data_IF_047593635029
#
_entry.id   IF_047593635029
#
_cell.length_a   1.000
_cell.length_b   1.000
_cell.length_c   1.000
_cell.angle_alpha   90.00
_cell.angle_beta   90.00
_cell.angle_gamma   90.00
#
_symmetry.space_group_name_H-M   'P 1'
#
loop_
_entity.id
_entity.type
_entity.pdbx_description
1 polymer ?
#
# COMPACT_ATOMS: atom_id res chain seq x y z
N UNK A 1 3.37 -3.39 -5.14
CA UNK A 1 5.53 -3.05 -4.70
C UNK A 1 5.58 -1.70 -5.58
N UNK A 2 6.55 -1.17 -4.84
CA UNK A 2 7.17 0.12 -5.68
C UNK A 2 7.96 -0.93 -6.66
N UNK A 3 8.66 -1.28 -6.77
CA UNK A 3 10.11 -1.65 -7.72
C UNK A 3 9.68 -3.48 -7.59
N UNK A 4 10.81 -4.18 -8.20
CA UNK A 4 11.24 -5.10 -8.06
C UNK A 4 13.14 -5.36 -7.55
N UNK A 5 13.33 -4.54 -7.27
CA UNK A 5 14.72 -4.12 -6.55
C UNK A 5 14.57 -3.41 -5.27
N UNK A 6 15.81 -4.60 -4.97
CA UNK A 6 15.81 -4.39 -3.01
C UNK A 6 17.00 -3.71 -2.87
N UNK A 7 17.07 -2.25 -2.91
CA UNK A 7 18.11 -1.18 -2.53
C UNK A 7 18.17 -0.66 -1.31
N UNK A 8 17.51 -0.75 -0.82
CA UNK A 8 17.20 -0.44 1.09
C UNK A 8 16.82 0.96 0.78
N UNK A 9 16.09 1.62 -0.21
CA UNK A 9 15.35 2.90 -0.42
C UNK A 9 13.97 2.53 -0.42
N UNK A 10 13.72 3.48 0.03
CA UNK A 10 12.06 3.82 0.84
C UNK A 10 11.28 3.15 -0.52
N UNK A 11 11.19 3.80 -1.68
CA UNK A 11 10.70 3.85 -3.15
C UNK A 11 10.80 2.47 -3.86
N UNK A 12 11.48 1.60 -3.17
CA UNK A 12 11.66 -0.13 -4.17
C UNK A 12 11.07 -0.91 -3.00
N UNK A 13 11.54 -2.52 -3.57
CA UNK A 13 11.35 -3.32 -2.85
C UNK A 13 11.76 -3.33 -1.28
N UNK A 14 10.62 -4.10 -0.49
CA UNK A 14 9.47 -4.55 -0.86
C UNK A 14 8.30 -3.54 -0.75
N UNK A 15 8.92 -2.12 -0.55
CA UNK A 15 7.59 -1.00 0.11
C UNK A 15 6.34 -0.87 -1.30
N UNK A 16 5.49 -0.85 -0.14
CA UNK A 16 4.57 -0.21 -1.30
C UNK A 16 3.34 0.83 -0.55
N UNK A 17 3.53 1.79 -1.56
CA UNK A 17 2.91 3.22 -1.18
C UNK A 17 1.12 2.95 -1.82
N UNK A 18 0.57 3.60 -1.23
CA UNK A 18 -0.88 4.51 -1.01
C UNK A 18 -1.21 4.95 -2.33
N UNK A 19 -0.51 6.27 -2.73
CA UNK A 19 -1.17 6.26 -4.46
C UNK A 19 -0.60 5.95 -5.09
N UNK A 20 0.73 4.66 -5.38
CA UNK A 20 1.01 4.14 -6.34
C UNK A 20 -0.48 3.20 -6.64
N UNK A 21 -0.45 2.83 -5.67
CA UNK A 21 -1.68 1.17 -4.97
C UNK A 21 -3.27 2.04 -5.94
N UNK A 22 -3.53 3.57 -5.62
CA UNK A 22 -4.99 4.04 -5.99
C UNK A 22 -4.24 4.03 -7.68
N UNK A 23 -3.23 4.72 -8.08
CA UNK A 23 -2.79 5.24 -9.27
C UNK A 23 -3.06 3.50 -10.64
N UNK A 24 -2.80 2.73 -9.99
CA UNK A 24 -2.55 1.45 -10.73
C UNK A 24 -4.45 0.80 -10.70
N UNK A 25 -4.76 1.27 -9.37
CA UNK A 25 -6.58 0.32 -9.63
C UNK A 25 -6.98 1.44 -10.54
N UNK A 26 -6.86 2.34 -10.08
CA UNK A 26 -7.84 3.59 -11.40
C UNK A 26 -7.61 3.37 -12.54
N UNK A 27 -5.94 2.98 -12.93
CA UNK A 27 -5.65 2.66 -14.10
C UNK A 27 -6.42 1.78 -14.99
N UNK A 28 -6.16 0.54 -14.22
CA UNK A 28 -6.87 -0.88 -14.75
C UNK A 28 -8.44 -0.51 -14.76
N UNK A 29 -8.88 0.02 -13.63
CA UNK A 29 -10.53 0.02 -14.32
C UNK A 29 -10.53 0.70 -15.50
N UNK A 30 -10.36 1.96 -15.99
CA UNK A 30 -10.09 3.09 -16.94
C UNK A 30 -9.85 2.38 -18.45
N UNK A 31 -9.08 0.79 -18.55
CA UNK A 31 -9.53 0.33 -19.47
C UNK A 31 -9.59 -0.98 -19.29
N UNK A 32 -10.77 -0.96 -18.30
CA UNK A 32 -11.71 -2.20 -18.75
C UNK A 32 -10.86 -3.53 -18.08
N UNK A 33 -10.01 -3.99 -16.95
CA UNK A 33 -9.03 -4.98 -16.24
C UNK A 33 -9.47 -4.76 -14.80
N UNK A 34 -10.92 -4.78 -14.89
CA UNK A 34 -11.64 -4.89 -13.26
C UNK A 34 -11.21 -5.67 -12.81
N UNK A 35 -11.49 -7.20 -12.88
CA UNK A 35 -10.93 -7.71 -11.90
C UNK A 35 -8.97 -8.23 -11.70
N UNK A 36 -8.51 -7.96 -12.51
CA UNK A 36 -7.53 -7.41 -11.84
C UNK A 36 -7.02 -6.03 -11.05
N UNK A 37 -7.98 -5.30 -11.38
CA UNK A 37 -8.08 -4.04 -10.03
C UNK A 37 -8.88 -4.44 -8.80
N UNK A 38 -9.53 -5.33 -9.02
CA UNK A 38 -10.21 -5.76 -7.99
C UNK A 38 -9.23 -6.62 -7.35
N UNK A 39 -9.01 -7.40 -7.62
CA UNK A 39 -7.16 -8.39 -6.76
C UNK A 39 -6.70 -7.25 -6.24
N UNK A 40 -6.17 -6.28 -6.74
CA UNK A 40 -5.18 -5.30 -6.81
C UNK A 40 -5.68 -4.54 -5.70
N UNK A 41 -7.05 -4.19 -5.04
CA UNK A 41 -7.70 -3.39 -4.47
C UNK A 41 -7.73 -4.30 -2.91
N UNK A 42 -8.49 -5.69 -2.88
CA UNK A 42 -9.00 -6.27 -1.99
C UNK A 42 -7.56 -6.66 -1.11
N UNK A 43 -5.89 -6.93 -1.66
CA UNK A 43 -4.79 -7.46 -1.80
C UNK A 43 -4.45 -6.28 -0.54
N UNK A 44 -3.90 -5.05 -1.43
CA UNK A 44 -4.22 -3.70 -0.53
C UNK A 44 -5.00 -3.76 0.84
N UNK A 45 -6.24 -3.48 0.67
CA UNK A 45 -6.99 -3.45 1.87
C UNK A 45 -6.91 -4.25 3.00
N UNK A 46 -6.42 -5.78 2.53
CA UNK A 46 -5.71 -6.81 3.41
C UNK A 46 -4.41 -6.46 3.98
N UNK A 47 -3.45 -5.77 3.23
CA UNK A 47 -2.64 -5.18 3.85
C UNK A 47 -2.40 -4.07 4.89
N UNK A 48 -3.83 -3.19 4.67
CA UNK A 48 -3.56 -1.75 5.48
C UNK A 48 -4.86 -2.76 6.90
N UNK A 49 -5.86 -3.67 6.46
CA UNK A 49 -6.17 -3.90 7.88
C UNK A 49 -5.30 -4.85 8.99
N UNK A 50 -4.60 -5.60 8.01
CA UNK A 50 -3.26 -6.33 9.00
C UNK A 50 -2.51 -5.59 9.59
N UNK A 51 -1.96 -4.88 9.51
CA UNK A 51 -1.58 -3.74 10.45
C UNK A 51 -2.04 -2.73 11.25
N UNK A 52 -2.98 -2.46 11.04
CA UNK A 52 -4.22 -1.76 11.92
C UNK A 52 -4.38 -2.71 12.86
N UNK A 53 -5.08 -3.96 12.63
CA UNK A 53 -5.60 -4.97 13.69
C UNK A 53 -3.97 -5.49 14.53
N UNK A 54 -2.83 -5.11 13.77
CA UNK A 54 -1.77 -5.21 14.97
C UNK A 54 -1.25 -3.82 15.62
N UNK A 55 -1.48 -2.83 15.18
CA UNK A 55 -0.46 -1.63 15.66
C UNK A 55 -1.60 -0.78 16.11
N UNK A 56 -3.13 -0.56 15.82
CA UNK A 56 -3.97 0.36 15.85
C UNK A 56 -3.59 1.34 14.92
N UNK A 57 -3.30 1.61 14.12
CA UNK A 57 -2.78 2.49 13.54
C UNK A 57 -2.56 2.51 11.75
N UNK A 58 -2.69 2.92 10.60
CA UNK A 58 -2.18 3.27 9.52
C UNK A 58 -1.02 3.97 9.13
N UNK A 59 0.29 3.54 8.33
CA UNK A 59 1.52 3.83 8.07
C UNK A 59 1.82 4.66 6.90
N UNK A 60 3.08 5.54 6.42
CA UNK A 60 2.68 5.86 5.20
C UNK A 60 3.02 4.74 4.04
N UNK A 61 3.63 3.59 4.14
CA UNK A 61 4.14 2.59 3.63
C UNK A 61 4.06 1.31 4.32
N UNK A 62 4.16 0.13 3.75
CA UNK A 62 3.88 -0.85 3.58
C UNK A 62 4.75 -1.95 3.04
N UNK A 63 5.20 -3.01 3.75
CA UNK A 63 5.92 -4.09 3.42
C UNK A 63 4.84 -4.61 2.74
N UNK A 64 4.50 -5.27 1.15
CA UNK A 64 3.64 -5.76 0.50
C UNK A 64 3.78 -7.46 0.37
N UNK A 65 4.93 -7.86 0.83
CA UNK A 65 5.07 -9.30 0.47
C UNK A 65 4.46 -9.71 2.20
N UNK A 66 5.07 -8.89 3.04
CA UNK A 66 4.75 -9.47 5.09
C UNK A 66 4.49 -8.12 5.49
N UNK A 67 2.77 -8.06 5.31
CA UNK A 67 2.28 -6.73 5.99
C UNK A 67 2.81 -6.76 7.62
N UNK A 68 2.78 -7.92 8.08
CA UNK A 68 3.38 -7.42 9.64
C UNK A 68 5.17 -7.40 9.55
N UNK A 69 5.71 -6.99 8.84
CA UNK A 69 6.60 -7.16 8.46
C UNK A 69 7.10 -5.52 8.99
N UNK A 70 8.04 -4.92 9.38
CA UNK A 70 8.20 -3.47 9.14
C UNK A 70 8.50 -3.07 8.11
N UNK A 71 7.76 -2.11 7.29
CA UNK A 71 8.09 -1.50 5.98
C UNK A 71 9.52 -0.57 6.69
N UNK A 72 10.68 -0.13 5.62
CA UNK A 72 11.97 -0.47 6.35
C UNK A 72 12.72 0.65 5.17
N UNK A 73 13.87 1.43 5.71
CA UNK A 73 14.74 1.56 4.25
C UNK A 73 14.51 3.31 3.97
N UNK A 74 15.32 3.76 3.44
CA UNK A 74 15.59 5.37 3.24
C UNK A 74 16.16 6.01 4.19
N UNK A 75 16.00 7.50 4.49
CA UNK A 75 16.82 8.52 5.58
C UNK A 75 16.32 8.47 6.61
N UNK A 76 14.76 8.21 7.17
CA UNK A 76 14.43 8.93 8.30
C UNK A 76 13.14 7.22 8.74
N UNK A 77 12.48 7.61 9.99
CA UNK A 77 11.93 6.22 10.18
C UNK A 77 10.27 6.34 9.58
N UNK A 78 9.78 5.13 9.77
CA UNK A 78 8.26 5.36 9.47
C UNK A 78 7.11 6.28 10.28
N UNK A 79 6.78 6.86 8.95
CA UNK A 79 5.56 7.71 9.66
C UNK A 79 4.10 6.95 10.35
N UNK A 80 3.58 7.99 10.99
CA UNK A 80 2.28 7.21 11.74
C UNK A 80 1.20 8.08 11.17
N UNK A 81 0.20 6.99 10.87
CA UNK A 81 -1.24 8.13 10.32
C UNK A 81 -1.93 8.61 8.91
N UNK A 82 -0.37 8.39 8.06
CA UNK A 82 -0.30 8.80 7.37
C UNK A 82 -1.45 9.66 6.00
N UNK A 83 -2.05 10.33 5.40
CA UNK A 83 -2.55 11.51 5.30
C UNK A 83 -3.07 10.27 3.42
N UNK A 84 -2.22 10.30 3.44
CA UNK A 84 -2.56 9.63 1.38
C UNK A 84 -3.08 8.47 1.69
N UNK A 85 -2.72 7.41 3.15
CA UNK A 85 -3.05 6.12 3.36
C UNK A 85 -4.27 6.04 3.40
N UNK A 86 -4.70 7.14 4.67
CA UNK A 86 -6.33 7.06 5.13
C UNK A 86 -6.98 7.48 3.82
N UNK A 87 -6.68 8.33 3.08
CA UNK A 87 -7.13 8.67 1.79
C UNK A 87 -8.15 7.76 0.96
N UNK A 88 -6.67 7.07 -0.08
CA UNK A 88 -7.06 5.61 -0.36
C UNK A 88 -7.65 4.74 0.36
N UNK A 89 -7.49 4.65 1.32
CA UNK A 89 -8.28 3.10 2.29
C UNK A 89 -9.53 3.38 1.94
N UNK A 90 -10.37 4.90 2.60
CA UNK A 90 -11.36 5.50 2.25
C UNK A 90 -11.97 5.19 0.99
N UNK A 91 -11.56 5.73 0.18
CA UNK A 91 -11.71 5.60 -1.37
C UNK A 91 -12.33 4.24 -2.25
N UNK A 92 -10.97 3.05 -1.41
CA UNK A 92 -10.94 2.08 -1.65
C UNK A 92 -12.12 1.03 -1.17
N UNK A 93 -12.40 1.60 0.20
CA UNK A 93 -13.30 0.34 0.57
C UNK A 93 -14.70 1.13 0.53
N UNK A 94 -14.62 1.71 0.02
CA UNK A 94 -16.35 2.44 -0.29
C UNK A 94 -16.77 2.03 -1.97
N UNK A 95 -16.04 1.48 -2.73
CA UNK A 95 -15.66 1.00 -4.23
C UNK A 95 -16.47 -0.33 -4.25
#
# INVERSE_FOLDING_TARGET
MTTDVTSGQQWDAPNGWAPLQWIAIQGLRRYGYDDLAEALRLRWLATCDAVFAASGKFVEKYDVREPLAASSGGEYALQDGFGWTNGVYLDLIGA
#
